data_IF_726158325185
#
_entry.id   IF_726158325185
#
_cell.length_a   1.000
_cell.length_b   1.000
_cell.length_c   1.000
_cell.angle_alpha   90.00
_cell.angle_beta   90.00
_cell.angle_gamma   90.00
#
_symmetry.space_group_name_H-M   'P 1'
#
loop_
_entity.id
_entity.type
_entity.pdbx_description
1 polymer ?
#
# COMPACT_ATOMS: atom_id res chain seq x y z
N UNK A 1 10.74 13.41 2.91
CA UNK A 1 9.41 12.77 3.93
C UNK A 1 9.19 11.22 3.74
N UNK A 2 8.84 10.37 4.22
CA UNK A 2 8.38 9.03 4.05
C UNK A 2 7.21 9.27 3.62
N UNK A 3 6.48 8.13 2.68
CA UNK A 3 5.29 7.97 2.11
C UNK A 3 4.78 6.76 1.81
N UNK A 4 3.50 6.34 1.81
CA UNK A 4 3.06 5.12 1.94
C UNK A 4 1.89 5.10 1.12
N UNK A 5 1.32 4.49 0.06
CA UNK A 5 0.94 4.03 -1.29
C UNK A 5 -0.13 3.38 -0.15
N UNK A 6 -1.81 3.12 -0.52
CA UNK A 6 -2.82 1.67 -0.47
C UNK A 6 -3.33 1.51 -1.85
N UNK A 7 -3.02 0.25 -1.55
CA UNK A 7 -2.97 -0.46 -3.06
C UNK A 7 -4.78 -1.19 -2.70
N UNK A 8 -4.50 -1.46 -2.02
CA UNK A 8 -6.73 -1.99 -1.89
C UNK A 8 -7.34 -1.29 -1.52
N UNK A 9 -7.24 -0.39 -0.87
CA UNK A 9 -8.17 0.54 -0.08
C UNK A 9 -8.10 2.07 -0.30
N UNK A 10 -7.36 2.14 -1.36
CA UNK A 10 -7.12 3.44 -2.10
C UNK A 10 -7.34 3.42 -3.83
N UNK A 11 -7.59 4.75 -4.34
CA UNK A 11 -7.31 5.29 -5.38
C UNK A 11 -7.59 4.15 -6.83
N UNK A 12 -6.45 4.15 -7.24
CA UNK A 12 -5.57 3.24 -7.75
C UNK A 12 -6.56 1.50 -7.88
N UNK A 13 -6.90 1.16 -6.56
CA UNK A 13 -7.59 -0.32 -6.66
C UNK A 13 -9.32 -0.34 -7.64
N UNK A 14 -9.52 0.74 -7.51
CA UNK A 14 -10.62 1.42 -8.29
C UNK A 14 -12.28 0.59 -7.82
N UNK A 15 -12.18 0.28 -6.45
CA UNK A 15 -13.15 -0.27 -6.42
C UNK A 15 -13.84 0.35 -5.21
N UNK A 16 -15.42 0.24 -5.46
CA UNK A 16 -16.35 0.35 -4.01
C UNK A 16 -16.22 -0.92 -3.06
N UNK A 17 -16.52 -1.02 -1.66
CA UNK A 17 -16.08 -1.35 -0.81
C UNK A 17 -17.66 -3.18 -1.25
N UNK A 18 -18.53 -2.57 -1.51
CA UNK A 18 -19.49 -3.97 -2.06
C UNK A 18 -19.02 -4.37 -3.35
N UNK A 19 -18.41 -4.10 -3.95
CA UNK A 19 -17.66 -4.56 -5.20
C UNK A 19 -16.68 -5.16 -4.44
N UNK A 20 -15.41 -4.70 -3.86
CA UNK A 20 -14.97 -5.89 -3.53
C UNK A 20 -14.83 -7.11 -2.99
N UNK A 21 -16.32 -6.82 -1.83
CA UNK A 21 -16.77 -7.71 -1.00
C UNK A 21 -17.16 -9.03 -2.03
N UNK A 22 -17.22 -8.83 -3.57
CA UNK A 22 -17.93 -9.59 -4.51
C UNK A 22 -16.61 -10.35 -4.97
N UNK A 23 -15.44 -10.02 -5.35
CA UNK A 23 -14.32 -10.13 -5.79
C UNK A 23 -14.32 -11.35 -5.50
N UNK A 24 -13.45 -12.05 -6.46
CA UNK A 24 -12.55 -13.30 -6.83
C UNK A 24 -11.58 -13.00 -5.35
N UNK A 25 -10.97 -13.65 -4.96
CA UNK A 25 -9.32 -13.69 -4.71
C UNK A 25 -7.87 -13.10 -5.49
N UNK A 26 -8.38 -14.10 -6.33
CA UNK A 26 -7.83 -13.61 -8.13
C UNK A 26 -7.47 -12.38 -8.40
N UNK A 27 -8.81 -11.73 -8.58
CA UNK A 27 -9.28 -10.35 -9.27
C UNK A 27 -8.44 -9.46 -8.57
N UNK A 28 -8.41 -9.49 -6.81
CA UNK A 28 -7.94 -8.84 -5.90
C UNK A 28 -6.58 -8.96 -5.79
N UNK A 29 -6.28 -9.83 -6.32
CA UNK A 29 -4.75 -9.82 -6.62
C UNK A 29 -3.80 -8.91 -7.47
N UNK A 30 -4.90 -9.28 -9.04
CA UNK A 30 -4.22 -8.80 -10.07
C UNK A 30 -4.71 -6.93 -9.89
N UNK A 31 -5.41 -6.75 -9.48
CA UNK A 31 -5.81 -5.28 -9.36
C UNK A 31 -5.11 -5.13 -8.19
N UNK A 32 -4.57 -5.84 -6.75
CA UNK A 32 -3.81 -4.96 -6.03
C UNK A 32 -2.10 -4.91 -6.76
N UNK A 33 -2.01 -5.71 -7.22
CA UNK A 33 -0.56 -6.17 -8.12
C UNK A 33 -0.65 -4.77 -9.20
N UNK A 34 -1.18 -4.39 -9.67
CA UNK A 34 -1.21 -3.08 -11.01
C UNK A 34 -1.12 -1.62 -9.66
N UNK A 35 -1.91 -1.59 -8.69
CA UNK A 35 -2.09 -0.53 -8.27
C UNK A 35 -0.68 -0.40 -7.48
N UNK A 36 0.01 -1.17 -6.86
CA UNK A 36 0.87 -1.10 -5.94
C UNK A 36 2.12 -0.96 -6.85
N UNK A 37 2.41 -1.38 -8.06
CA UNK A 37 3.48 -1.15 -9.16
C UNK A 37 3.23 0.21 -9.62
N UNK A 38 2.32 1.13 -9.96
CA UNK A 38 2.14 2.13 -9.58
C UNK A 38 2.32 3.39 -8.81
N UNK A 39 2.22 2.37 -7.59
CA UNK A 39 2.32 3.65 -6.50
C UNK A 39 4.12 3.43 -6.22
N UNK A 40 4.66 2.13 -6.32
CA UNK A 40 6.17 2.30 -6.68
C UNK A 40 6.61 2.95 -7.35
N UNK A 41 6.29 3.10 -8.48
CA UNK A 41 6.47 3.59 -9.87
C UNK A 41 6.71 5.36 -9.30
N UNK A 42 5.20 6.09 -8.76
CA UNK A 42 5.49 6.93 -8.13
C UNK A 42 6.18 7.25 -6.90
N UNK A 43 7.28 6.90 -6.46
CA UNK A 43 7.73 6.82 -5.69
C UNK A 43 7.23 6.81 -4.51
N UNK A 44 7.05 5.36 -4.07
CA UNK A 44 6.09 5.21 -2.85
C UNK A 44 7.33 4.28 -1.81
N UNK A 45 7.91 4.83 -1.14
CA UNK A 45 8.46 4.12 0.01
C UNK A 45 8.66 2.98 0.33
N UNK A 46 6.78 2.84 0.80
CA UNK A 46 5.84 1.65 1.25
C UNK A 46 4.98 1.38 0.21
N UNK A 47 4.32 0.35 0.05
CA UNK A 47 3.00 0.08 -0.49
C UNK A 47 2.59 -1.13 0.40
N UNK A 48 0.84 -0.82 0.91
CA UNK A 48 0.18 -2.07 2.05
C UNK A 48 -1.21 -1.83 1.70
N UNK A 49 -2.33 -3.07 1.68
CA UNK A 49 -3.49 -3.01 0.96
C UNK A 49 -4.28 -2.10 1.94
N UNK A 50 -3.76 -1.80 3.10
CA UNK A 50 -4.93 -0.76 3.95
C UNK A 50 -4.51 -0.28 5.11
N UNK A 51 -4.97 0.58 5.89
CA UNK A 51 -4.48 1.17 6.63
C UNK A 51 -4.43 0.21 7.93
N UNK A 52 -4.73 -0.52 8.05
CA UNK A 52 -4.96 -1.95 8.74
C UNK A 52 -3.18 -1.95 9.70
N UNK A 53 -2.32 -2.56 8.02
CA UNK A 53 -1.29 -2.37 7.87
C UNK A 53 -0.20 -1.43 8.38
N UNK A 54 -0.41 -0.28 8.47
CA UNK A 54 0.48 0.93 8.84
C UNK A 54 0.89 1.28 10.07
N UNK A 55 0.70 0.27 11.31
CA UNK A 55 1.55 0.18 12.29
C UNK A 55 2.52 -0.42 11.48
N UNK A 56 2.93 -1.71 11.27
CA UNK A 56 3.87 -2.24 10.96
C UNK A 56 5.10 -1.34 10.04
N UNK A 57 4.43 -0.56 9.28
CA UNK A 57 5.51 0.43 8.54
C UNK A 57 5.57 0.94 9.17
N UNK A 58 5.31 2.18 10.01
CA UNK A 58 5.68 2.76 10.77
C UNK A 58 6.76 2.54 12.15
N UNK A 59 6.82 1.35 12.70
CA UNK A 59 7.71 0.67 13.05
C UNK A 59 9.05 0.18 12.33
N UNK A 60 9.03 -0.37 11.19
CA UNK A 60 9.90 -0.31 10.22
C UNK A 60 10.57 1.45 9.77
N UNK A 61 9.88 2.18 9.49
CA UNK A 61 10.24 3.70 9.32
C UNK A 61 11.36 4.21 10.90
N UNK A 62 10.95 3.68 11.65
CA UNK A 62 11.23 4.63 12.96
C UNK A 62 12.14 3.77 13.48
N UNK A 63 12.87 2.38 12.86
CA UNK A 63 13.89 1.40 13.02
C UNK A 63 15.04 2.34 12.16
N UNK A 64 14.65 2.55 10.81
CA UNK A 64 15.19 3.02 10.03
C UNK A 64 15.58 4.82 10.18
N UNK A 65 14.96 5.23 10.55
CA UNK A 65 14.88 6.43 11.21
C UNK A 65 16.13 6.71 12.25
N UNK A 66 16.04 5.45 13.18
CA UNK A 66 16.97 5.99 14.68
C UNK A 66 18.87 4.83 13.90
N UNK A 67 18.41 4.06 12.60
CA UNK A 67 20.37 3.76 12.07
C UNK A 67 21.14 5.38 10.92
N UNK A 68 20.03 6.40 11.23
CA UNK A 68 19.96 7.66 10.54
C UNK A 68 20.02 7.89 9.10
N UNK A 69 19.34 6.62 8.61
CA UNK A 69 18.63 6.92 7.29
C UNK A 69 17.06 8.27 7.28
N UNK A 70 17.22 8.49 5.78
CA UNK A 70 16.42 9.34 5.43
C UNK A 70 16.15 9.58 4.09
N UNK A 71 14.41 9.58 3.62
CA UNK A 71 14.08 9.45 2.53
C UNK A 71 14.22 10.76 1.62
#
# INVERSE_FOLDING_TARGET
MWTVGLAVSGNEFGATWDAYQTMSKEDVAVRREHAASKLYAAGAHYVVDSLADLPGVIAHINARLAQGERP
#
